data_IF_126005985455
#
_entry.id   IF_126005985455
#
_cell.length_a   1.000
_cell.length_b   1.000
_cell.length_c   1.000
_cell.angle_alpha   90.00
_cell.angle_beta   90.00
_cell.angle_gamma   90.00
#
_symmetry.space_group_name_H-M   'P 1'
#
loop_
_entity.id
_entity.type
_entity.pdbx_description
1 polymer ?
#
# COMPACT_ATOMS: atom_id res chain seq x y z
N UNK A 1 -11.43 -0.82 97.59
CA UNK A 1 -12.36 0.32 97.29
C UNK A 1 -11.64 1.55 96.96
N UNK A 2 -11.25 1.50 95.74
CA UNK A 2 -11.16 3.37 95.33
C UNK A 2 -10.21 2.62 94.12
N UNK A 3 -10.90 3.48 92.66
CA UNK A 3 -10.23 4.02 92.06
C UNK A 3 -10.83 5.02 91.48
N UNK A 4 -10.14 6.48 91.63
CA UNK A 4 -10.65 8.21 90.98
C UNK A 4 -9.75 7.82 89.85
N UNK A 5 -10.30 8.54 88.19
CA UNK A 5 -9.77 9.22 87.20
C UNK A 5 -8.95 9.62 87.33
N UNK A 6 -8.06 9.72 85.43
CA UNK A 6 -7.33 10.85 85.12
C UNK A 6 -6.40 9.94 83.58
N UNK A 7 -7.28 10.16 82.41
CA UNK A 7 -7.55 11.23 81.33
C UNK A 7 -6.34 11.32 80.67
N UNK A 8 -6.72 11.09 78.96
CA UNK A 8 -6.07 11.89 78.20
C UNK A 8 -6.56 11.96 76.92
N UNK A 9 -6.61 13.12 76.01
CA UNK A 9 -7.44 13.47 75.00
C UNK A 9 -7.38 13.58 73.56
N UNK A 10 -7.95 13.05 72.69
CA UNK A 10 -8.53 12.73 71.76
C UNK A 10 -8.64 14.30 70.60
N UNK A 11 -7.59 13.65 69.54
CA UNK A 11 -7.49 14.68 67.51
C UNK A 11 -7.49 13.80 66.76
N UNK A 12 -8.27 13.89 65.60
CA UNK A 12 -8.06 14.06 64.42
C UNK A 12 -8.98 13.24 63.91
N UNK A 13 -9.95 13.18 62.76
CA UNK A 13 -10.29 12.59 62.02
C UNK A 13 -11.59 13.33 60.81
N UNK A 14 -11.60 13.89 61.11
CA UNK A 14 -12.69 14.92 60.14
C UNK A 14 -12.74 15.82 58.94
N UNK A 15 -11.43 15.19 57.92
CA UNK A 15 -11.00 15.91 57.05
C UNK A 15 -10.96 14.98 55.71
N UNK A 16 -10.61 14.08 55.88
CA UNK A 16 -10.99 12.49 54.79
C UNK A 16 -12.62 12.25 54.59
N UNK A 17 -13.51 12.24 55.64
CA UNK A 17 -15.18 11.86 54.95
C UNK A 17 -16.03 13.11 54.83
N UNK A 18 -14.90 14.64 54.44
CA UNK A 18 -15.61 15.64 53.54
C UNK A 18 -15.08 15.48 52.39
N UNK A 19 -14.06 14.38 52.05
CA UNK A 19 -13.49 14.63 50.94
C UNK A 19 -14.22 13.85 49.75
N UNK A 20 -14.11 12.50 50.40
CA UNK A 20 -15.19 10.75 50.02
C UNK A 20 -16.83 11.67 49.60
N UNK A 21 -17.31 12.48 50.74
CA UNK A 21 -18.66 12.66 50.25
C UNK A 21 -18.53 14.07 49.19
N UNK A 22 -17.34 14.61 48.93
CA UNK A 22 -17.67 15.51 47.32
C UNK A 22 -17.29 15.05 45.96
N UNK A 23 -16.92 13.86 46.33
CA UNK A 23 -16.15 13.09 45.28
C UNK A 23 -17.54 12.17 44.79
N UNK A 24 -18.31 11.70 45.73
CA UNK A 24 -19.33 10.85 45.68
C UNK A 24 -20.69 11.91 44.96
N UNK A 25 -20.76 12.86 45.19
CA UNK A 25 -21.79 14.24 44.85
C UNK A 25 -21.38 13.77 43.47
N UNK A 26 -20.04 14.59 42.97
CA UNK A 26 -19.50 14.81 41.41
C UNK A 26 -19.91 13.50 40.96
N UNK A 27 -19.60 12.23 41.56
CA UNK A 27 -20.17 11.06 40.63
C UNK A 27 -21.63 10.99 40.23
N UNK A 28 -22.26 11.58 40.80
CA UNK A 28 -23.96 11.19 40.71
C UNK A 28 -24.21 12.38 39.90
N UNK A 29 -23.72 13.38 40.05
CA UNK A 29 -24.26 14.80 39.45
C UNK A 29 -23.67 14.17 37.62
N UNK A 30 -22.74 13.77 37.82
CA UNK A 30 -22.03 13.36 36.35
C UNK A 30 -22.91 12.02 35.42
N UNK A 31 -23.62 10.88 36.52
CA UNK A 31 -24.81 9.87 36.12
C UNK A 31 -26.08 10.73 35.70
N UNK A 32 -26.34 11.70 36.29
CA UNK A 32 -27.67 12.14 36.21
C UNK A 32 -27.48 12.75 34.35
N UNK A 33 -27.06 13.92 34.38
CA UNK A 33 -26.18 14.60 32.89
C UNK A 33 -26.02 13.30 31.75
N UNK A 34 -25.64 12.31 32.33
CA UNK A 34 -25.62 11.13 30.87
C UNK A 34 -26.71 10.34 30.84
N UNK A 35 -28.24 10.32 31.29
CA UNK A 35 -29.33 9.95 31.06
C UNK A 35 -30.38 10.94 31.20
N UNK A 36 -29.79 12.05 30.53
CA UNK A 36 -31.42 13.00 29.80
C UNK A 36 -30.44 13.31 28.86
N UNK A 37 -30.85 12.85 27.09
CA UNK A 37 -31.27 13.47 26.07
C UNK A 37 -31.34 12.11 25.31
N UNK A 38 -32.69 11.72 24.88
CA UNK A 38 -32.97 10.75 24.23
C UNK A 38 -34.77 10.91 23.94
N UNK A 39 -34.76 11.73 22.66
CA UNK A 39 -36.06 11.78 21.67
C UNK A 39 -37.41 12.01 22.00
N UNK A 40 -37.92 13.14 20.97
CA UNK A 40 -38.65 12.46 20.04
C UNK A 40 -39.39 13.39 18.97
N UNK A 41 -40.16 13.27 18.56
CA UNK A 41 -40.40 12.76 16.55
C UNK A 41 -41.24 13.78 16.04
N UNK A 42 -41.50 14.67 15.23
CA UNK A 42 -42.66 15.17 14.15
C UNK A 42 -42.29 15.84 12.80
N UNK A 43 -42.85 14.57 11.93
CA UNK A 43 -43.00 14.96 10.29
C UNK A 43 -43.41 16.17 10.05
N UNK A 44 -43.15 16.85 9.02
CA UNK A 44 -43.67 17.52 7.86
C UNK A 44 -43.11 18.30 6.93
N UNK A 45 -43.37 17.34 5.75
CA UNK A 45 -42.98 18.25 4.72
C UNK A 45 -43.44 19.23 4.34
N UNK A 46 -42.19 20.09 3.29
CA UNK A 46 -42.28 20.87 1.77
C UNK A 46 -41.15 21.58 1.42
N UNK A 47 -40.52 20.87 0.57
CA UNK A 47 -40.32 21.76 -0.67
C UNK A 47 -39.55 22.17 -1.14
N UNK A 48 -38.48 22.17 -1.97
CA UNK A 48 -38.09 23.18 -3.09
C UNK A 48 -37.14 24.21 -2.25
N UNK A 49 -35.32 24.27 -2.70
CA UNK A 49 -34.30 24.42 -3.95
C UNK A 49 -33.14 23.64 -4.10
N UNK A 50 -32.42 23.62 -4.99
CA UNK A 50 -30.98 23.71 -5.55
C UNK A 50 -30.06 24.35 -4.54
N UNK A 51 -28.79 23.45 -4.18
CA UNK A 51 -27.47 23.90 -5.08
C UNK A 51 -26.02 22.95 -4.55
N UNK A 52 -25.59 22.05 -5.33
CA UNK A 52 -24.76 20.91 -5.07
C UNK A 52 -23.43 21.64 -5.02
N UNK A 53 -22.74 21.73 -3.49
CA UNK A 53 -20.97 22.27 -3.46
C UNK A 53 -20.97 21.06 -2.46
N UNK A 54 -20.11 19.92 -3.07
CA UNK A 54 -19.83 19.51 -2.69
C UNK A 54 -17.86 19.70 -2.08
N UNK A 55 -17.35 19.49 -0.57
CA UNK A 55 -15.80 19.92 -0.22
C UNK A 55 -14.70 19.02 -1.22
N UNK A 56 -14.12 19.63 -0.95
CA UNK A 56 -12.63 19.35 -2.32
C UNK A 56 -11.70 18.09 -1.22
N UNK A 57 -12.50 16.80 -1.50
CA UNK A 57 -11.60 15.47 -0.91
C UNK A 57 -10.41 15.59 -1.68
N UNK A 58 -8.97 15.60 -0.86
CA UNK A 58 -8.02 15.56 -0.65
C UNK A 58 -7.16 14.24 -1.28
N UNK A 59 -7.67 13.92 -2.45
CA UNK A 59 -6.85 12.25 -2.89
C UNK A 59 -5.82 12.15 -3.99
N UNK A 60 -5.03 13.14 -3.87
CA UNK A 60 -4.58 14.01 -4.94
C UNK A 60 -3.20 12.47 -5.22
N UNK A 61 -3.58 11.15 -5.29
CA UNK A 61 -2.72 10.18 -5.91
C UNK A 61 -3.53 9.03 -6.31
N UNK A 62 -4.91 8.81 -6.39
CA UNK A 62 -5.74 7.78 -7.28
C UNK A 62 -5.97 8.60 -8.65
N UNK A 63 -5.27 8.36 -9.72
CA UNK A 63 -5.29 8.58 -10.74
C UNK A 63 -6.09 7.12 -11.18
N UNK A 64 -7.24 6.64 -11.70
CA UNK A 64 -7.92 5.87 -12.26
C UNK A 64 -7.70 5.58 -13.38
N UNK A 65 -7.63 4.04 -13.92
CA UNK A 65 -7.19 3.94 -15.37
C UNK A 65 -7.95 4.72 -16.28
N UNK A 66 -9.22 4.48 -16.16
CA UNK A 66 -10.72 4.83 -16.57
C UNK A 66 -10.30 6.66 -16.79
N UNK A 67 -10.56 7.38 -15.88
CA UNK A 67 -10.55 9.07 -15.54
C UNK A 67 -8.69 9.38 -16.24
N UNK A 68 -7.33 8.62 -16.45
CA UNK A 68 -6.30 8.58 -17.12
C UNK A 68 -6.73 8.76 -18.49
N UNK A 69 -7.73 7.60 -19.08
CA UNK A 69 -7.99 8.07 -20.47
C UNK A 69 -8.87 8.65 -20.96
N UNK A 70 -9.62 9.26 -20.18
CA UNK A 70 -11.21 10.17 -20.18
C UNK A 70 -9.93 11.89 -20.60
N UNK A 71 -8.95 11.53 -19.65
CA UNK A 71 -8.18 12.96 -19.86
C UNK A 71 -7.26 13.22 -21.14
N UNK A 72 -7.05 11.78 -21.62
CA UNK A 72 -5.94 11.79 -22.82
C UNK A 72 -6.69 11.73 -23.62
N UNK A 73 -8.15 11.44 -23.81
CA UNK A 73 -9.18 11.49 -24.77
C UNK A 73 -9.41 12.98 -24.92
N UNK A 74 -9.50 13.43 -24.16
CA UNK A 74 -10.11 15.39 -23.69
C UNK A 74 -8.75 15.80 -24.06
N UNK A 75 -7.82 15.30 -24.12
CA UNK A 75 -6.40 16.35 -24.79
C UNK A 75 -6.10 16.02 -26.18
N UNK A 76 -6.38 14.99 -26.37
CA UNK A 76 -5.83 14.85 -27.65
C UNK A 76 -6.23 15.03 -29.26
N UNK A 77 -7.95 16.16 -28.65
CA UNK A 77 -8.51 17.04 -29.69
C UNK A 77 -7.96 18.06 -29.60
N UNK A 78 -6.69 18.88 -28.79
CA UNK A 78 -6.60 20.12 -28.37
C UNK A 78 -5.63 20.45 -29.52
N UNK A 79 -6.31 20.98 -30.40
CA UNK A 79 -5.85 21.83 -31.51
C UNK A 79 -5.19 22.83 -30.99
N UNK A 80 -3.90 22.81 -30.95
CA UNK A 80 -3.23 24.00 -31.28
C UNK A 80 -3.22 25.28 -30.35
N UNK A 81 -3.94 25.11 -29.67
CA UNK A 81 -4.28 27.16 -28.65
C UNK A 81 -3.59 27.64 -28.05
N UNK A 82 -2.72 28.31 -28.45
CA UNK A 82 -1.86 29.00 -27.57
C UNK A 82 -1.32 28.77 -26.66
N UNK A 83 -0.58 28.29 -26.13
CA UNK A 83 0.53 28.17 -25.22
C UNK A 83 1.01 29.82 -24.71
N UNK A 84 -0.09 30.29 -23.99
CA UNK A 84 0.35 31.60 -23.10
C UNK A 84 1.39 30.91 -22.27
N UNK A 85 2.50 31.39 -22.46
CA UNK A 85 3.71 31.86 -21.77
C UNK A 85 3.35 32.45 -20.58
N UNK A 86 3.01 31.91 -19.65
CA UNK A 86 2.80 32.87 -18.32
C UNK A 86 4.51 33.57 -18.14
N UNK A 87 4.49 34.50 -17.35
CA UNK A 87 5.73 35.25 -17.29
C UNK A 87 6.77 34.30 -16.27
N UNK A 88 7.86 33.69 -16.76
CA UNK A 88 8.63 33.41 -16.06
C UNK A 88 9.99 33.91 -15.54
N UNK A 89 9.86 34.04 -14.18
CA UNK A 89 10.75 34.16 -13.16
C UNK A 89 12.54 34.93 -14.07
N UNK A 90 12.56 35.86 -13.89
CA UNK A 90 14.10 36.41 -14.37
C UNK A 90 15.88 35.88 -13.74
N UNK A 91 15.81 34.88 -14.41
CA UNK A 91 17.49 34.51 -13.93
C UNK A 91 18.53 35.42 -13.81
N UNK A 92 19.22 35.86 -12.99
CA UNK A 92 20.00 36.60 -12.63
C UNK A 92 21.22 36.43 -13.22
N UNK A 93 21.88 36.58 -14.36
CA UNK A 93 23.03 36.83 -15.06
C UNK A 93 23.11 36.97 -16.86
N UNK A 94 23.26 37.93 -17.32
CA UNK A 94 23.55 38.24 -18.90
C UNK A 94 22.18 39.14 -19.25
N UNK A 95 22.97 39.95 -19.89
CA UNK A 95 22.26 41.10 -20.53
C UNK A 95 21.24 41.18 -21.60
N UNK A 96 19.80 41.30 -21.40
CA UNK A 96 18.99 40.90 -22.14
C UNK A 96 19.12 41.25 -23.60
N UNK A 97 19.35 40.42 -24.35
CA UNK A 97 19.51 40.47 -26.20
C UNK A 97 17.89 41.00 -26.40
N UNK A 98 17.52 41.42 -27.18
CA UNK A 98 16.25 41.88 -28.09
C UNK A 98 15.73 40.16 -28.64
N UNK A 99 14.63 39.97 -28.25
CA UNK A 99 14.21 39.14 -28.43
C UNK A 99 14.23 38.37 -30.26
N UNK A 100 14.52 37.27 -30.33
CA UNK A 100 14.76 37.03 -31.81
C UNK A 100 13.02 36.94 -32.40
N UNK A 101 13.57 37.06 -33.53
CA UNK A 101 12.13 37.18 -34.30
C UNK A 101 10.88 36.08 -33.94
N UNK A 102 10.14 35.93 -33.98
CA UNK A 102 9.03 34.47 -33.95
C UNK A 102 9.92 33.78 -35.37
N UNK A 103 9.78 32.52 -35.10
CA UNK A 103 9.89 31.59 -36.16
C UNK A 103 8.95 31.56 -36.98
N UNK A 104 8.73 31.05 -38.56
CA UNK A 104 7.91 31.05 -39.22
C UNK A 104 6.72 30.09 -39.32
N UNK A 105 5.42 29.81 -38.76
CA UNK A 105 4.34 29.03 -38.49
C UNK A 105 5.06 28.07 -39.59
N UNK A 106 4.73 26.69 -38.90
CA UNK A 106 4.83 25.27 -39.69
C UNK A 106 4.13 24.81 -40.53
N UNK A 107 3.92 24.53 -41.70
CA UNK A 107 3.13 24.16 -42.79
C UNK A 107 1.61 23.64 -41.70
N UNK A 108 0.59 24.03 -41.76
CA UNK A 108 -0.78 23.03 -41.22
C UNK A 108 -0.71 22.04 -41.75
N UNK A 109 -0.40 20.89 -40.98
CA UNK A 109 -1.16 19.39 -41.44
C UNK A 109 -2.34 19.50 -42.30
N UNK A 110 -2.37 18.60 -43.43
CA UNK A 110 -3.52 18.26 -43.73
C UNK A 110 -5.16 17.97 -43.34
N UNK A 111 -5.66 18.46 -43.54
CA UNK A 111 -7.30 18.57 -42.69
C UNK A 111 -7.58 16.75 -42.41
N UNK A 112 -7.91 16.50 -41.33
CA UNK A 112 -8.10 14.81 -41.05
C UNK A 112 -9.67 14.70 -41.93
N UNK A 113 -9.78 13.42 -41.86
CA UNK A 113 -11.41 13.21 -42.81
C UNK A 113 -12.46 13.58 -41.88
N UNK A 114 -13.32 13.98 -42.32
CA UNK A 114 -14.40 14.33 -41.36
C UNK A 114 -15.20 12.92 -40.41
N UNK A 115 -15.35 12.95 -39.67
CA UNK A 115 -15.98 12.46 -38.32
C UNK A 115 -17.28 11.94 -39.31
N UNK A 116 -17.02 10.34 -38.95
CA UNK A 116 -18.53 10.01 -39.89
C UNK A 116 -19.55 10.48 -39.01
N UNK A 117 -20.17 11.15 -38.99
CA UNK A 117 -21.71 11.13 -37.84
C UNK A 117 -22.15 9.69 -38.06
N UNK A 118 -21.80 9.31 -37.15
CA UNK A 118 -22.67 7.82 -36.97
C UNK A 118 -23.88 7.83 -35.90
N UNK A 119 -25.20 8.24 -36.95
CA UNK A 119 -26.39 8.49 -36.75
C UNK A 119 -27.47 7.77 -35.45
N UNK A 120 -26.77 5.78 -35.53
CA UNK A 120 -26.75 5.06 -35.08
C UNK A 120 -25.53 4.43 -33.80
N UNK A 121 -24.67 5.51 -33.28
CA UNK A 121 -23.94 5.32 -32.32
C UNK A 121 -24.59 5.10 -31.15
N UNK A 122 -25.80 5.43 -30.83
CA UNK A 122 -26.68 5.33 -29.93
C UNK A 122 -27.35 3.58 -29.92
N UNK A 123 -27.73 3.39 -30.70
CA UNK A 123 -28.20 1.80 -31.30
C UNK A 123 -27.15 1.00 -31.28
N UNK A 124 -26.23 1.12 -31.86
CA UNK A 124 -25.02 0.39 -31.38
C UNK A 124 -24.40 0.16 -29.86
N UNK A 125 -24.41 1.37 -29.19
CA UNK A 125 -24.26 0.86 -27.51
C UNK A 125 -24.85 0.40 -27.05
N UNK A 126 -26.11 0.46 -27.64
CA UNK A 126 -27.31 -0.32 -26.98
C UNK A 126 -27.46 -2.00 -27.10
N UNK A 127 -27.20 -2.17 -28.53
CA UNK A 127 -26.99 -3.45 -28.66
C UNK A 127 -25.63 -3.52 -27.67
N UNK A 128 -24.33 -3.11 -28.05
CA UNK A 128 -23.53 -3.44 -27.19
C UNK A 128 -23.70 -3.73 -25.73
N UNK A 129 -24.36 -2.99 -25.17
CA UNK A 129 -24.67 -3.18 -23.56
C UNK A 129 -25.66 -4.09 -23.63
N UNK A 130 -26.71 -4.73 -24.29
CA UNK A 130 -27.16 -5.75 -24.70
C UNK A 130 -26.98 -7.06 -24.37
N UNK A 131 -25.73 -7.26 -25.47
CA UNK A 131 -24.49 -8.20 -25.92
C UNK A 131 -24.17 -8.41 -24.54
N UNK A 132 -23.32 -7.26 -24.14
CA UNK A 132 -22.68 -7.46 -22.97
C UNK A 132 -23.35 -7.83 -21.27
N UNK A 133 -25.15 -7.56 -21.74
CA UNK A 133 -25.98 -8.09 -20.58
C UNK A 133 -26.19 -9.54 -20.48
N UNK A 134 -26.14 -10.03 -22.00
CA UNK A 134 -26.70 -11.12 -22.37
C UNK A 134 -25.47 -12.34 -21.81
N UNK A 135 -24.16 -11.62 -22.03
CA UNK A 135 -22.91 -12.34 -21.59
C UNK A 135 -22.74 -12.20 -20.08
N UNK A 136 -23.82 -11.30 -19.55
CA UNK A 136 -23.48 -11.32 -17.96
C UNK A 136 -24.45 -12.29 -17.21
N UNK A 137 -25.64 -12.93 -18.28
CA UNK A 137 -26.01 -14.22 -17.11
C UNK A 137 -25.90 -15.00 -17.77
N UNK A 138 -24.89 -15.74 -18.16
CA UNK A 138 -24.14 -16.64 -18.83
C UNK A 138 -22.61 -16.64 -18.83
N UNK A 139 -21.91 -16.26 -17.60
CA UNK A 139 -20.29 -16.49 -17.51
C UNK A 139 -20.28 -18.32 -17.52
N UNK A 140 -20.49 -18.76 -18.63
CA UNK A 140 -19.83 -20.72 -18.93
C UNK A 140 -18.65 -20.16 -19.23
N UNK A 141 -18.01 -20.44 -18.48
CA UNK A 141 -16.57 -20.55 -17.61
C UNK A 141 -15.65 -19.34 -18.27
N UNK A 142 -15.90 -18.21 -17.50
CA UNK A 142 -14.52 -17.02 -18.16
C UNK A 142 -12.87 -17.69 -18.29
N UNK A 143 -12.91 -18.50 -19.22
CA UNK A 143 -11.68 -19.04 -19.45
C UNK A 143 -10.64 -18.28 -20.22
N UNK A 144 -10.32 -17.26 -18.76
CA UNK A 144 -9.46 -16.36 -18.83
C UNK A 144 -8.24 -17.70 -17.84
N UNK A 145 -7.10 -17.77 -18.05
CA UNK A 145 -6.27 -18.49 -17.37
C UNK A 145 -6.43 -18.41 -16.09
N UNK A 146 -7.59 -18.78 -15.42
CA UNK A 146 -7.26 -18.00 -13.89
C UNK A 146 -6.49 -19.27 -13.36
N UNK A 147 -5.33 -18.26 -12.93
CA UNK A 147 -4.87 -18.81 -11.52
C UNK A 147 -5.03 -18.63 -10.43
N UNK A 148 -5.38 -20.61 -9.97
CA UNK A 148 -5.88 -21.02 -8.81
C UNK A 148 -5.04 -20.20 -7.68
N UNK A 149 -3.79 -20.08 -7.69
CA UNK A 149 -3.05 -19.44 -6.70
C UNK A 149 -2.23 -18.67 -6.77
N UNK A 150 -2.40 -17.28 -6.56
CA UNK A 150 -1.15 -16.17 -5.75
C UNK A 150 -0.98 -15.58 -5.24
N UNK A 151 -0.13 -14.83 -4.44
CA UNK A 151 0.20 -13.89 -3.75
C UNK A 151 0.53 -12.72 -3.74
N UNK A 152 0.92 -11.51 -3.09
CA UNK A 152 1.15 -10.67 -3.07
C UNK A 152 1.61 -10.34 -1.64
N UNK A 153 3.04 -10.15 -1.20
CA UNK A 153 3.09 -9.41 0.52
C UNK A 153 4.67 -8.48 0.32
N UNK A 154 4.30 -7.65 0.96
CA UNK A 154 5.57 -6.42 1.35
C UNK A 154 6.11 -6.82 2.72
N UNK A 155 7.09 -6.30 3.70
CA UNK A 155 7.77 -6.31 4.22
C UNK A 155 7.15 -5.67 5.25
N UNK A 156 6.47 -5.75 6.47
CA UNK A 156 6.01 -4.89 7.33
C UNK A 156 6.99 -3.80 8.08
N UNK A 157 8.09 -4.05 8.09
CA UNK A 157 9.53 -2.92 9.17
C UNK A 157 10.50 -3.17 8.73
N UNK A 158 11.60 -2.56 9.01
CA UNK A 158 13.14 -2.48 8.51
C UNK A 158 13.08 -3.79 9.30
N UNK A 159 14.63 -4.48 8.58
CA UNK A 159 15.14 -5.78 9.62
C UNK A 159 16.11 -5.71 9.26
N UNK A 160 17.00 -5.07 10.43
CA UNK A 160 18.44 -5.47 10.96
C UNK A 160 19.11 -6.46 10.87
N UNK A 161 19.91 -7.04 10.13
CA UNK A 161 20.77 -8.37 9.54
C UNK A 161 22.27 -8.42 10.31
N UNK A 162 22.88 -8.83 11.29
CA UNK A 162 24.08 -8.43 12.09
C UNK A 162 24.99 -9.13 10.55
N UNK A 163 26.11 -8.65 10.74
CA UNK A 163 27.37 -9.25 10.11
C UNK A 163 27.40 -10.59 9.92
N UNK A 164 27.50 -11.58 9.16
CA UNK A 164 28.32 -13.06 9.28
C UNK A 164 26.92 -13.81 9.83
N UNK A 165 25.64 -13.35 9.24
CA UNK A 165 24.37 -13.74 9.69
C UNK A 165 23.72 -14.24 8.98
N UNK A 166 22.68 -15.10 9.15
CA UNK A 166 21.64 -15.63 8.51
C UNK A 166 20.36 -15.24 8.91
N UNK A 167 19.36 -14.52 8.36
CA UNK A 167 18.18 -14.09 8.86
C UNK A 167 16.72 -14.39 7.72
N UNK A 168 16.13 -15.04 8.58
CA UNK A 168 14.50 -15.18 7.72
C UNK A 168 13.59 -13.74 7.97
N UNK A 169 13.44 -13.77 6.96
CA UNK A 169 12.02 -12.08 6.67
C UNK A 169 11.13 -12.45 7.24
N UNK A 170 10.58 -11.59 7.89
CA UNK A 170 9.26 -12.02 9.11
C UNK A 170 9.16 -10.50 9.56
N UNK A 171 7.79 -10.46 9.55
CA UNK A 171 6.42 -11.31 8.80
C UNK A 171 6.55 -10.27 7.46
N UNK A 172 6.25 -10.74 6.16
CA UNK A 172 5.60 -10.12 5.22
C UNK A 172 4.09 -10.21 5.71
N UNK A 173 3.27 -9.13 5.32
CA UNK A 173 2.26 -8.72 5.17
C UNK A 173 1.45 -8.62 3.88
N UNK A 174 0.46 -8.43 3.73
CA UNK A 174 -0.72 -8.43 2.66
C UNK A 174 -1.17 -6.57 2.39
N UNK A 175 -0.21 -5.83 1.67
CA UNK A 175 -0.40 -4.87 1.33
C UNK A 175 -2.27 -4.17 1.45
N UNK A 176 -2.38 -3.65 2.33
CA UNK A 176 -3.73 -2.80 2.82
C UNK A 176 -4.21 -2.42 1.74
N UNK A 177 -3.44 -1.43 0.43
CA UNK A 177 -3.73 -0.60 -0.47
C UNK A 177 -4.04 -1.02 -1.61
N UNK A 178 -3.35 -2.35 -1.56
CA UNK A 178 -3.32 -3.22 -2.98
C UNK A 178 -4.61 -4.07 -2.35
N UNK A 179 -5.65 -3.71 -3.04
CA UNK A 179 -7.29 -4.46 -2.86
C UNK A 179 -6.97 -5.43 -2.82
N UNK A 180 -8.00 -6.37 -2.32
CA UNK A 180 -8.69 -8.40 -1.94
C UNK A 180 -8.36 -8.78 -3.61
N UNK A 181 -7.77 -8.12 -4.23
CA UNK A 181 -7.69 -8.77 -6.19
C UNK A 181 -6.36 -9.25 -6.48
N UNK A 182 -5.40 -9.14 -5.37
CA UNK A 182 -3.30 -9.74 -5.71
C UNK A 182 -3.20 -10.74 -4.98
N UNK A 183 -4.15 -11.58 -4.06
CA UNK A 183 -4.28 -12.94 -3.58
C UNK A 183 -5.72 -13.16 -3.95
N UNK A 184 -4.98 -14.76 -4.72
CA UNK A 184 -5.92 -15.98 -5.12
C UNK A 184 -5.91 -16.89 -4.25
N UNK A 185 -7.08 -17.34 -3.72
CA UNK A 185 -6.59 -18.54 -2.63
C UNK A 185 -6.13 -18.11 -1.21
N UNK A 186 -6.85 -19.46 -0.55
CA UNK A 186 -6.81 -19.34 1.08
C UNK A 186 -5.12 -19.75 1.35
N UNK A 187 -4.22 -18.95 0.89
CA UNK A 187 -2.88 -19.43 0.65
C UNK A 187 -1.86 -18.61 1.21
N UNK A 188 -2.11 -17.34 1.90
CA UNK A 188 -1.11 -16.72 2.79
C UNK A 188 -1.91 -16.55 4.37
N UNK A 189 -0.77 -16.33 5.07
CA UNK A 189 -0.67 -16.94 6.37
C UNK A 189 -0.69 -15.12 7.12
N UNK A 190 -1.27 -14.37 7.17
CA UNK A 190 -1.22 -13.10 8.10
C UNK A 190 -0.73 -12.97 9.24
N UNK A 191 -0.85 -13.86 9.63
CA UNK A 191 -0.31 -13.99 11.23
C UNK A 191 1.36 -14.85 11.71
N UNK A 192 1.41 -15.40 10.48
CA UNK A 192 3.65 -16.16 10.21
C UNK A 192 4.12 -15.22 9.17
N UNK A 193 3.14 -14.91 8.23
CA UNK A 193 3.77 -14.02 7.05
C UNK A 193 4.10 -15.11 6.18
N UNK A 194 3.78 -16.10 5.99
CA UNK A 194 4.96 -17.14 5.42
C UNK A 194 3.35 -17.64 4.30
N UNK A 195 3.66 -17.54 2.90
CA UNK A 195 2.93 -18.30 1.83
C UNK A 195 3.02 -19.76 2.30
N UNK A 196 2.00 -20.64 2.43
CA UNK A 196 1.51 -22.11 2.36
C UNK A 196 0.79 -22.37 0.99
N UNK A 197 1.32 -23.30 0.44
CA UNK A 197 0.93 -23.58 -0.77
C UNK A 197 -0.33 -24.89 -0.83
N UNK A 198 -1.52 -24.23 -1.22
CA UNK A 198 -2.89 -24.99 -1.20
C UNK A 198 -2.87 -26.00 -2.22
N UNK A 199 -1.89 -26.53 -3.17
CA UNK A 199 -2.37 -27.34 -3.95
C UNK A 199 -0.68 -27.84 -5.00
N UNK A 200 -0.15 -28.90 -4.66
CA UNK A 200 1.18 -29.43 -5.06
C UNK A 200 1.07 -28.78 -6.69
N UNK A 201 2.41 -28.22 -7.00
CA UNK A 201 2.58 -28.00 -8.51
C UNK A 201 3.77 -27.00 -8.13
N UNK A 202 4.12 -26.39 -9.36
CA UNK A 202 5.29 -25.34 -10.04
C UNK A 202 4.73 -23.58 -9.45
N UNK A 203 5.52 -23.68 -8.90
CA UNK A 203 5.05 -22.48 -8.22
C UNK A 203 6.64 -21.00 -8.62
N UNK A 204 5.73 -20.20 -9.55
CA UNK A 204 6.95 -18.87 -9.52
C UNK A 204 7.25 -18.13 -8.43
N UNK A 205 8.08 -17.94 -7.91
CA UNK A 205 8.31 -16.74 -6.39
C UNK A 205 8.89 -16.17 -7.27
N UNK A 206 8.81 -14.44 -6.59
CA UNK A 206 9.83 -13.38 -6.81
C UNK A 206 9.52 -13.07 -5.48
N UNK A 207 10.85 -12.28 -5.67
CA UNK A 207 11.30 -11.16 -4.43
C UNK A 207 12.07 -10.30 -5.10
N UNK A 208 11.77 -8.91 -4.41
CA UNK A 208 12.16 -7.61 -4.88
C UNK A 208 12.92 -6.81 -3.38
N UNK A 209 14.49 -7.27 -3.18
CA UNK A 209 14.88 -6.54 -1.81
C UNK A 209 15.43 -5.32 -1.81
N UNK A 210 15.20 -4.53 -1.11
CA UNK A 210 15.48 -3.18 -0.92
C UNK A 210 16.74 -3.08 -0.02
N UNK A 211 17.87 -2.91 0.24
CA UNK A 211 18.66 -2.97 1.26
C UNK A 211 19.89 -2.00 1.49
N UNK A 212 19.76 -1.22 2.50
CA UNK A 212 20.80 -0.19 2.59
C UNK A 212 22.05 -0.93 3.45
N UNK A 213 23.05 -0.37 3.14
CA UNK A 213 24.49 -0.74 3.63
C UNK A 213 24.70 0.22 4.91
N UNK A 214 25.25 -0.52 5.74
CA UNK A 214 25.47 0.13 7.02
C UNK A 214 26.72 0.83 7.18
N UNK A 215 26.91 2.28 7.83
CA UNK A 215 28.11 2.95 7.89
C UNK A 215 29.59 2.17 8.15
N UNK A 216 29.68 1.71 6.94
CA UNK A 216 31.54 0.80 7.05
C UNK A 216 32.18 2.05 6.34
N UNK A 217 33.58 2.85 6.40
CA UNK A 217 34.41 3.32 6.02
C UNK A 217 35.08 2.53 4.59
N UNK A 218 35.19 1.36 4.84
CA UNK A 218 35.66 0.62 3.27
C UNK A 218 34.95 -1.23 3.60
N UNK A 219 34.61 -0.98 2.19
CA UNK A 219 33.48 -1.77 1.78
C UNK A 219 34.37 -3.36 0.94
N UNK A 220 34.44 -4.25 1.36
CA UNK A 220 35.36 -5.76 0.79
C UNK A 220 34.97 -5.74 -0.65
N UNK A 221 35.87 -6.37 -1.39
CA UNK A 221 35.62 -7.05 -2.24
C UNK A 221 34.96 -8.09 -2.53
N UNK A 222 35.64 -8.99 -1.15
CA UNK A 222 34.24 -10.24 -0.51
C UNK A 222 33.07 -10.02 -0.01
N UNK A 223 32.96 -8.78 -0.07
CA UNK A 223 31.49 -8.63 1.23
C UNK A 223 29.97 -8.64 -0.02
N UNK A 224 29.34 -9.91 0.28
CA UNK A 224 28.38 -9.99 -0.47
C UNK A 224 27.44 -10.70 -0.18
N UNK A 225 25.84 -10.42 -0.29
CA UNK A 225 24.36 -10.77 0.63
C UNK A 225 24.39 -11.36 -0.71
N UNK A 226 23.26 -13.00 -0.05
CA UNK A 226 22.86 -13.70 -0.75
C UNK A 226 21.36 -13.70 -0.19
N UNK A 227 20.20 -13.39 -0.80
CA UNK A 227 18.94 -13.80 -0.81
C UNK A 227 19.32 -15.20 -1.09
N UNK A 228 17.93 -15.91 -0.68
CA UNK A 228 17.08 -17.25 -0.97
C UNK A 228 15.82 -17.11 -0.52
N UNK A 229 15.12 -17.81 -1.79
CA UNK A 229 13.31 -18.54 -1.13
C UNK A 229 13.46 -19.95 -0.79
N UNK A 230 13.14 -20.38 0.26
CA UNK A 230 13.14 -21.45 0.89
C UNK A 230 11.90 -22.44 1.69
N UNK A 231 12.16 -23.44 0.85
CA UNK A 231 11.08 -24.82 1.31
C UNK A 231 11.88 -24.96 2.54
N UNK A 232 10.03 -24.86 3.47
CA UNK A 232 10.36 -25.41 4.50
C UNK A 232 11.10 -24.72 5.43
N UNK A 233 11.81 -23.51 5.35
CA UNK A 233 13.22 -23.21 5.49
C UNK A 233 14.51 -24.02 5.62
N UNK A 234 14.18 -24.84 4.56
CA UNK A 234 15.46 -25.42 4.05
C UNK A 234 16.06 -24.83 2.81
N UNK A 235 17.17 -24.18 3.36
CA UNK A 235 17.71 -23.32 2.08
C UNK A 235 19.06 -24.09 1.02
N UNK A 236 18.75 -25.41 1.32
CA UNK A 236 19.84 -26.94 0.55
C UNK A 236 19.30 -27.44 -0.28
N UNK A 237 20.03 -28.14 -0.82
CA UNK A 237 19.56 -29.70 -1.92
C UNK A 237 18.31 -28.81 -2.96
N UNK A 238 18.28 -27.85 -3.59
CA UNK A 238 17.11 -27.60 -4.57
C UNK A 238 15.84 -27.48 -4.59
N UNK A 239 15.37 -27.16 -3.15
CA UNK A 239 14.85 -26.45 -2.51
C UNK A 239 14.38 -25.16 -2.01
N UNK A 240 15.52 -24.58 -2.89
CA UNK A 240 15.49 -23.36 -2.88
C UNK A 240 15.93 -22.59 -4.11
N UNK A 241 15.68 -21.22 -4.25
CA UNK A 241 16.19 -20.58 -5.34
C UNK A 241 17.10 -19.10 -4.35
N UNK A 242 18.03 -19.07 -5.05
CA UNK A 242 19.04 -17.86 -4.92
C UNK A 242 19.81 -17.26 -5.50
N UNK A 243 20.15 -15.75 -5.00
CA UNK A 243 21.11 -15.19 -5.82
C UNK A 243 21.57 -14.00 -5.07
N UNK A 244 22.89 -13.80 -5.30
CA UNK A 244 24.48 -13.41 -5.12
C UNK A 244 24.82 -11.90 -5.34
N UNK A 245 24.54 -11.13 -4.30
CA UNK A 245 25.40 -9.35 -5.04
C UNK A 245 25.94 -9.05 -4.20
N UNK A 246 26.92 -8.36 -4.60
CA UNK A 246 27.90 -8.15 -3.79
C UNK A 246 27.11 -6.69 -3.38
N UNK A 247 27.92 -6.29 -1.97
CA UNK A 247 27.35 -5.07 -1.33
C UNK A 247 27.80 -3.96 -1.52
N UNK A 248 27.03 -2.79 -2.17
CA UNK A 248 27.31 -1.43 -2.33
C UNK A 248 27.91 -0.61 -1.36
N UNK A 249 28.73 0.07 -2.12
CA UNK A 249 29.38 1.64 -1.20
C UNK A 249 28.55 2.08 -0.24
N UNK A 250 29.20 2.74 0.70
CA UNK A 250 28.86 2.76 2.21
C UNK A 250 28.03 3.86 2.35
N UNK A 251 26.80 3.50 3.21
CA UNK A 251 25.69 4.41 3.24
C UNK A 251 24.77 4.18 1.80
N UNK A 252 25.15 3.72 1.08
CA UNK A 252 24.42 3.06 0.02
C UNK A 252 23.64 1.98 -0.09
N UNK A 253 22.44 2.21 -0.64
CA UNK A 253 20.89 1.53 -1.40
C UNK A 253 21.46 0.55 -2.09
N UNK A 254 20.85 -0.63 -2.16
CA UNK A 254 20.84 -1.44 -3.74
C UNK A 254 20.09 -2.51 -3.56
N UNK A 255 19.68 -3.13 -4.29
CA UNK A 255 18.33 -4.18 -4.55
C UNK A 255 19.13 -5.26 -4.96
N UNK A 256 18.21 -6.33 -4.68
CA UNK A 256 18.30 -8.03 -4.89
C UNK A 256 17.21 -8.45 -5.69
N UNK A 257 16.67 -8.64 -6.77
CA UNK A 257 15.75 -9.64 -7.29
C UNK A 257 16.12 -10.51 -7.26
N UNK A 258 15.32 -11.33 -6.93
CA UNK A 258 15.03 -13.12 -6.66
C UNK A 258 13.89 -13.33 -7.67
N UNK A 259 13.92 -14.31 -8.81
CA UNK A 259 12.88 -15.08 -9.63
C UNK A 259 13.50 -16.62 -9.98
N UNK A 260 12.43 -17.06 -9.24
CA UNK A 260 12.76 -18.53 -10.02
C UNK A 260 11.08 -19.35 -9.42
N UNK A 261 11.85 -20.83 -10.08
CA UNK A 261 10.19 -21.92 -10.15
C UNK A 261 10.67 -22.51 -9.39
N UNK A 262 9.90 -23.23 -8.35
CA UNK A 262 10.02 -24.29 -7.23
C UNK A 262 8.81 -25.08 -7.14
N UNK A 263 8.98 -26.28 -7.03
CA UNK A 263 7.79 -27.48 -6.82
C UNK A 263 7.16 -27.58 -5.16
N UNK A 264 6.22 -26.70 -4.72
CA UNK A 264 5.69 -27.29 -3.95
C UNK A 264 4.73 -28.05 -3.75
N UNK A 265 4.37 -28.91 -2.96
CA UNK A 265 3.60 -30.17 -1.83
C UNK A 265 2.41 -28.97 -1.54
N UNK A 266 1.27 -29.63 -1.56
CA UNK A 266 0.21 -29.20 -0.53
C UNK A 266 1.03 -29.29 0.99
N UNK A 267 0.77 -27.98 1.48
CA UNK A 267 0.83 -27.48 2.76
C UNK A 267 2.28 -27.29 3.23
N UNK A 268 3.11 -27.38 2.18
CA UNK A 268 4.51 -26.93 2.22
C UNK A 268 4.61 -25.47 1.87
N UNK A 269 5.45 -24.56 2.83
CA UNK A 269 5.68 -23.17 3.02
C UNK A 269 6.72 -22.49 2.49
N UNK A 270 6.96 -21.66 1.83
CA UNK A 270 7.98 -21.05 1.60
C UNK A 270 8.58 -19.47 2.35
N UNK A 271 9.23 -19.16 2.63
CA UNK A 271 10.24 -18.05 3.13
C UNK A 271 11.23 -17.52 2.78
N UNK A 272 11.84 -16.33 3.05
CA UNK A 272 12.60 -15.47 2.36
C UNK A 272 14.03 -15.56 3.49
N UNK A 273 14.83 -15.93 2.95
CA UNK A 273 16.35 -15.52 4.16
C UNK A 273 17.28 -14.78 3.14
N UNK A 274 18.25 -13.93 4.34
CA UNK A 274 18.79 -13.31 3.50
C UNK A 274 20.38 -13.75 4.48
N UNK A 275 21.57 -13.91 3.85
CA UNK A 275 22.69 -14.27 4.12
C UNK A 275 23.56 -13.07 4.20
N UNK A 276 23.93 -12.53 5.14
CA UNK A 276 25.14 -11.12 5.05
C UNK A 276 26.35 -11.86 5.22
N UNK A 277 27.13 -11.90 4.42
CA UNK A 277 28.51 -12.31 4.20
C UNK A 277 28.95 -11.49 4.42
N UNK A 278 28.88 -9.89 4.59
CA UNK A 278 29.97 -8.71 4.65
C UNK A 278 29.95 -8.49 6.05
N UNK A 279 31.05 -7.45 6.46
CA UNK A 279 31.60 -7.70 7.41
C UNK A 279 30.71 -6.71 8.45
N UNK A 280 29.55 -5.72 7.79
CA UNK A 280 28.88 -4.79 8.43
C UNK A 280 27.10 -5.25 8.82
N UNK A 281 26.44 -4.48 9.57
CA UNK A 281 25.26 -4.43 9.66
C UNK A 281 24.75 -4.21 8.31
N UNK A 282 23.30 -4.92 7.74
CA UNK A 282 22.82 -4.44 6.90
C UNK A 282 21.04 -3.90 6.92
N UNK A 283 20.78 -3.25 6.45
CA UNK A 283 18.91 -3.26 6.51
C UNK A 283 18.39 -3.72 5.98
N UNK A 284 17.21 -4.54 5.83
CA UNK A 284 16.51 -4.42 4.87
C UNK A 284 15.31 -3.86 5.10
N UNK A 285 14.78 -2.78 4.14
CA UNK A 285 13.71 -1.96 3.84
C UNK A 285 12.61 -2.49 3.78
N UNK A 286 11.17 -1.41 4.53
CA UNK A 286 9.67 -2.16 4.07
C UNK A 286 9.52 -2.61 2.96
N UNK A 287 9.60 -1.41 1.95
CA UNK A 287 9.90 -1.61 0.55
C UNK A 287 10.02 -2.84 -0.42
N UNK A 288 10.48 -3.77 0.22
CA UNK A 288 10.62 -4.93 -0.36
C UNK A 288 9.09 -5.70 -0.24
N UNK A 289 10.01 -6.91 -1.15
CA UNK A 289 8.46 -7.41 -1.78
C UNK A 289 8.79 -9.32 -1.94
N UNK A 290 7.63 -9.70 -1.60
CA UNK A 290 7.62 -11.18 -2.10
C UNK A 290 6.25 -11.66 -2.50
N UNK A 291 6.31 -11.96 -4.04
CA UNK A 291 5.10 -12.40 -4.75
C UNK A 291 5.37 -14.01 -5.10
N UNK A 292 4.12 -14.25 -5.57
CA UNK A 292 3.99 -16.00 -5.89
C UNK A 292 2.78 -16.33 -6.48
N UNK A 293 3.63 -16.82 -7.43
CA UNK A 293 2.05 -17.63 -8.70
C UNK A 293 1.81 -19.11 -8.84
N UNK A 294 0.62 -19.52 -9.03
CA UNK A 294 0.97 -21.32 -9.30
C UNK A 294 0.98 -21.19 -10.51
N UNK A 295 2.24 -21.80 -11.64
CA UNK A 295 1.68 -22.14 -13.38
C UNK A 295 1.00 -23.16 -13.37
N UNK A 296 1.55 -24.35 -12.72
CA UNK A 296 0.59 -25.03 -13.60
C UNK A 296 1.08 -26.33 -12.27
N UNK A 297 0.17 -27.39 -12.08
CA UNK A 297 0.02 -28.75 -11.48
C UNK A 297 0.92 -30.15 -11.78
#
# INVERSE_FOLDING_TARGET
MMVRFSQRRSSVGGARELQLLTLMMMMMMAVEVVSAEGIEIEDSEEILDEDGTEPPSSDMSRVSPLSSWLIFRRNSHRDNSRRSRGSRRTSKHGLPGPPGPPGPPGPQGPPGPPTPLLPQQQELMQELQLKLRDLAGVCVPCDRPRVSASFLSRLLQPINIPRRSLVELQPFIQPPDYGRSLQRGQSFNSSSGRFTAPVSGFYQLTTSLLIESGDRLQVRLRDSVRAAICIESLCQNNLSVDSVVGVAAVGGTFSILLTGTLYLQTEEYVSVFVDNASGSSISVLPESLFSGILLGV
#
